data_IF_707673559539
#
_entry.id   IF_707673559539
#
_cell.length_a   1.000
_cell.length_b   1.000
_cell.length_c   1.000
_cell.angle_alpha   90.00
_cell.angle_beta   90.00
_cell.angle_gamma   90.00
#
_symmetry.space_group_name_H-M   'P 1'
#
loop_
_entity.id
_entity.type
_entity.pdbx_description
1 polymer ?
#
# COMPACT_ATOMS: atom_id res chain seq x y z
N UNK A 1 13.51 20.66 -26.96
CA UNK A 1 13.93 20.01 -26.15
C UNK A 1 15.19 20.08 -25.53
N UNK A 2 15.31 20.24 -23.84
CA UNK A 2 16.39 20.77 -23.00
C UNK A 2 16.83 19.09 -22.41
N UNK A 3 18.47 19.35 -22.51
CA UNK A 3 19.19 18.38 -21.67
C UNK A 3 20.04 19.10 -21.05
N UNK A 4 20.58 18.66 -19.42
CA UNK A 4 21.20 19.42 -18.61
C UNK A 4 22.17 17.94 -18.29
N UNK A 5 23.42 18.37 -17.87
CA UNK A 5 24.03 17.70 -17.31
C UNK A 5 24.47 18.66 -16.12
N UNK A 6 24.40 18.63 -15.21
CA UNK A 6 25.08 19.85 -13.86
C UNK A 6 26.02 18.96 -12.90
N UNK A 7 26.95 19.42 -12.43
CA UNK A 7 27.58 19.19 -11.26
C UNK A 7 27.87 19.96 -10.62
N UNK A 8 27.72 20.01 -9.28
CA UNK A 8 27.84 21.10 -7.99
C UNK A 8 27.04 20.79 -6.56
N UNK A 9 27.04 21.72 -5.90
CA UNK A 9 26.62 21.50 -4.37
C UNK A 9 25.25 21.87 -4.28
N UNK A 10 24.69 22.95 -5.04
CA UNK A 10 23.25 23.14 -5.32
C UNK A 10 22.64 23.30 -6.86
N UNK A 11 21.48 23.12 -7.01
CA UNK A 11 20.55 23.24 -8.44
C UNK A 11 19.57 23.86 -7.83
N UNK A 12 18.74 24.85 -8.18
CA UNK A 12 17.41 25.63 -8.49
C UNK A 12 16.94 25.69 -9.55
N UNK A 13 16.01 25.04 -10.14
CA UNK A 13 15.37 24.85 -11.58
C UNK A 13 14.06 25.33 -11.87
N UNK A 14 13.83 26.01 -12.34
CA UNK A 14 12.27 26.94 -12.62
C UNK A 14 12.45 26.68 -14.07
N UNK A 15 11.52 25.59 -15.17
CA UNK A 15 11.49 25.26 -16.28
C UNK A 15 10.22 24.74 -16.94
N UNK A 16 9.70 25.34 -17.83
CA UNK A 16 8.58 25.21 -18.58
C UNK A 16 8.78 24.74 -19.91
N UNK A 17 8.51 23.19 -20.45
CA UNK A 17 8.43 23.25 -21.91
C UNK A 17 7.80 21.69 -22.36
N UNK A 18 8.55 21.42 -23.19
CA UNK A 18 7.97 20.28 -24.11
C UNK A 18 8.68 18.50 -23.25
N UNK A 19 9.96 18.90 -23.57
CA UNK A 19 10.72 18.00 -23.11
C UNK A 19 11.86 18.53 -21.79
N UNK A 20 12.43 17.94 -21.33
CA UNK A 20 13.23 17.82 -19.91
C UNK A 20 14.09 16.40 -19.71
N UNK A 21 15.39 16.61 -20.52
CA UNK A 21 15.87 15.23 -19.61
C UNK A 21 17.01 16.12 -18.37
N UNK A 22 17.25 15.50 -17.60
CA UNK A 22 18.57 16.22 -16.66
C UNK A 22 19.07 15.24 -15.74
N UNK A 23 20.21 15.14 -15.80
CA UNK A 23 21.08 14.44 -14.85
C UNK A 23 21.78 15.41 -14.08
N UNK A 24 21.83 15.60 -12.70
CA UNK A 24 22.56 16.56 -11.24
C UNK A 24 22.98 15.42 -10.63
N UNK A 25 24.12 15.55 -10.45
CA UNK A 25 25.46 15.04 -9.23
C UNK A 25 25.53 16.42 -8.22
N UNK A 26 24.64 15.90 -7.11
CA UNK A 26 24.91 17.07 -6.24
C UNK A 26 24.31 17.27 -4.64
N UNK A 27 24.56 17.97 -3.64
CA UNK A 27 23.90 17.69 -2.43
C UNK A 27 22.29 18.27 -2.66
N UNK A 28 22.07 18.91 -3.23
CA UNK A 28 20.91 19.62 -2.75
C UNK A 28 20.06 20.36 -4.36
N UNK A 29 18.81 19.56 -4.77
CA UNK A 29 18.20 20.13 -6.20
C UNK A 29 16.83 20.30 -5.71
N UNK A 30 16.50 21.79 -6.44
CA UNK A 30 15.10 21.76 -6.37
C UNK A 30 14.87 22.23 -7.91
N UNK A 31 13.54 21.46 -8.50
CA UNK A 31 13.20 21.08 -9.54
C UNK A 31 11.17 21.47 -9.52
N UNK A 32 11.11 23.18 -10.24
CA UNK A 32 10.01 23.44 -10.85
C UNK A 32 9.61 22.76 -12.63
N UNK A 33 8.98 22.40 -12.59
CA UNK A 33 8.68 21.59 -14.22
C UNK A 33 7.24 21.30 -14.26
N UNK A 34 6.94 22.16 -16.17
CA UNK A 34 5.66 22.09 -16.14
C UNK A 34 5.92 22.01 -17.52
N UNK A 35 5.15 20.77 -18.06
CA UNK A 35 5.37 20.07 -19.37
C UNK A 35 4.71 18.47 -19.41
N UNK A 36 5.43 17.97 -20.80
CA UNK A 36 4.53 16.99 -21.65
C UNK A 36 5.35 15.69 -20.41
N UNK A 37 7.08 15.62 -20.82
CA UNK A 37 8.11 14.46 -20.30
C UNK A 37 9.08 15.25 -19.68
N UNK A 38 9.24 14.23 -18.32
CA UNK A 38 10.50 14.96 -17.22
C UNK A 38 11.08 13.08 -17.57
N UNK A 39 12.49 13.18 -17.19
CA UNK A 39 13.44 12.54 -17.56
C UNK A 39 14.56 12.91 -16.23
N UNK A 40 14.33 12.48 -15.22
CA UNK A 40 15.65 13.10 -14.28
C UNK A 40 16.39 11.95 -13.42
N UNK A 41 17.62 12.06 -13.34
CA UNK A 41 18.67 11.16 -12.69
C UNK A 41 19.22 12.45 -11.82
N UNK A 42 19.27 11.70 -10.58
CA UNK A 42 19.64 12.32 -9.64
C UNK A 42 20.35 11.61 -8.40
N UNK A 43 21.33 11.60 -8.32
CA UNK A 43 22.27 11.09 -7.43
C UNK A 43 23.02 12.32 -6.28
N UNK A 44 22.62 12.19 -4.97
CA UNK A 44 23.40 12.99 -3.91
C UNK A 44 21.73 13.00 -2.62
N UNK A 45 22.30 14.61 -2.22
CA UNK A 45 21.63 14.77 -0.77
C UNK A 45 20.42 14.68 -0.67
N UNK A 46 19.76 15.74 -1.43
CA UNK A 46 18.00 15.92 -1.24
C UNK A 46 17.88 16.43 -2.21
N UNK A 47 16.21 16.01 -2.72
CA UNK A 47 15.54 16.33 -4.24
C UNK A 47 14.33 16.85 -3.44
N UNK A 48 13.93 18.23 -4.39
CA UNK A 48 12.40 17.96 -4.14
C UNK A 48 12.14 18.85 -5.76
N UNK A 49 11.22 17.78 -5.82
CA UNK A 49 10.62 18.37 -7.35
C UNK A 49 9.37 18.30 -7.76
N UNK A 50 8.81 19.42 -7.89
CA UNK A 50 7.54 19.74 -8.37
C UNK A 50 7.38 19.49 -9.75
N UNK A 51 6.15 18.69 -10.33
CA UNK A 51 6.29 18.39 -11.59
C UNK A 51 4.45 18.16 -12.36
N UNK A 52 4.23 19.20 -13.16
CA UNK A 52 3.07 19.42 -13.63
C UNK A 52 2.79 18.79 -14.95
N UNK A 53 2.50 17.29 -15.71
CA UNK A 53 3.12 17.33 -16.72
C UNK A 53 2.12 15.55 -17.27
N UNK A 54 2.85 15.11 -18.46
CA UNK A 54 1.55 14.32 -18.83
C UNK A 54 3.17 12.63 -18.54
N UNK A 55 3.89 12.87 -18.51
CA UNK A 55 4.84 11.75 -17.95
C UNK A 55 5.88 12.50 -16.96
N UNK A 56 6.73 11.24 -16.36
CA UNK A 56 7.78 11.53 -15.64
C UNK A 56 8.19 10.10 -15.46
N UNK A 57 9.75 10.02 -15.57
CA UNK A 57 10.34 9.25 -15.35
C UNK A 57 11.90 9.35 -14.37
N UNK A 58 12.18 8.99 -12.79
CA UNK A 58 12.92 9.77 -12.11
C UNK A 58 13.90 7.98 -11.40
N UNK A 59 14.95 9.06 -11.36
CA UNK A 59 15.52 7.45 -10.41
C UNK A 59 16.96 8.66 -9.62
N UNK A 60 16.67 8.23 -8.41
CA UNK A 60 17.08 8.98 -7.14
C UNK A 60 17.56 8.13 -6.37
N UNK A 61 19.19 8.27 -6.04
CA UNK A 61 19.69 8.08 -5.24
C UNK A 61 20.27 8.96 -4.21
N UNK A 62 20.02 8.33 -2.84
CA UNK A 62 20.18 9.65 -2.06
C UNK A 62 19.34 9.66 -0.33
N UNK A 63 19.51 10.41 0.28
CA UNK A 63 18.97 10.75 1.99
C UNK A 63 17.81 10.78 1.68
N UNK A 64 16.71 11.87 1.21
CA UNK A 64 15.56 12.31 1.30
C UNK A 64 15.14 13.19 -0.02
N UNK A 65 13.64 12.46 -0.80
CA UNK A 65 13.41 12.86 -1.66
C UNK A 65 11.83 13.13 -1.39
N UNK A 66 11.06 14.70 -1.64
CA UNK A 66 10.30 15.22 -1.39
C UNK A 66 9.82 15.29 -3.06
N UNK A 67 8.32 14.72 -3.54
CA UNK A 67 7.73 14.96 -4.79
C UNK A 67 6.15 15.48 -5.00
N UNK A 68 5.72 16.25 -5.58
CA UNK A 68 4.20 16.75 -6.16
C UNK A 68 4.29 16.35 -7.16
N UNK A 69 3.41 15.42 -7.58
CA UNK A 69 3.55 15.25 -8.85
C UNK A 69 1.93 15.47 -9.59
N UNK A 70 1.46 15.84 -10.54
CA UNK A 70 0.05 15.42 -10.99
C UNK A 70 -0.06 16.06 -12.64
N UNK A 71 -0.70 14.39 -12.82
CA UNK A 71 -0.67 14.04 -14.58
C UNK A 71 -0.58 12.61 -14.99
N UNK A 72 -0.66 12.40 -16.09
CA UNK A 72 -1.17 10.69 -16.60
C UNK A 72 -0.38 9.35 -15.67
N UNK A 73 1.04 9.96 -15.83
CA UNK A 73 2.05 8.42 -15.62
C UNK A 73 3.64 8.76 -15.01
N UNK A 74 3.52 8.53 -13.78
CA UNK A 74 4.54 7.91 -13.26
C UNK A 74 5.43 7.28 -12.64
N UNK A 75 6.79 6.80 -13.41
CA UNK A 75 7.51 5.57 -13.04
C UNK A 75 9.00 5.94 -11.99
N UNK A 76 9.28 5.92 -11.29
CA UNK A 76 9.77 6.11 -10.05
C UNK A 76 10.76 4.47 -9.57
N UNK A 77 11.88 5.11 -9.42
CA UNK A 77 13.06 3.43 -8.74
C UNK A 77 13.80 4.20 -8.31
N UNK A 78 13.81 4.17 -7.17
CA UNK A 78 15.06 4.59 -5.24
C UNK A 78 15.16 3.93 -5.11
N UNK A 79 16.42 4.12 -4.47
CA UNK A 79 17.19 3.95 -3.27
C UNK A 79 17.27 5.29 -2.28
N UNK A 80 16.73 5.57 -1.24
CA UNK A 80 16.56 6.14 -0.41
C UNK A 80 16.24 6.34 1.03
N UNK A 81 16.66 6.98 2.14
CA UNK A 81 16.00 6.81 3.35
C UNK A 81 14.81 6.98 3.73
N UNK A 82 14.63 8.63 3.19
CA UNK A 82 13.17 9.02 3.43
C UNK A 82 12.43 9.41 1.98
N UNK A 83 11.07 9.03 1.82
CA UNK A 83 10.79 9.62 0.52
C UNK A 83 9.25 9.67 0.77
N UNK A 84 8.69 11.02 0.77
CA UNK A 84 7.58 11.46 0.75
C UNK A 84 6.97 11.78 -0.84
N UNK A 85 6.09 11.35 -1.08
CA UNK A 85 5.61 11.01 -2.34
C UNK A 85 4.07 11.80 -2.40
N UNK A 86 3.39 12.44 -2.82
CA UNK A 86 1.75 13.15 -3.83
C UNK A 86 1.62 12.72 -4.84
N UNK A 87 0.91 11.79 -5.31
CA UNK A 87 0.67 11.62 -6.99
C UNK A 87 -0.84 12.03 -7.02
N UNK A 88 -1.48 12.42 -8.09
CA UNK A 88 -2.56 12.85 -8.86
C UNK A 88 -2.73 12.32 -10.26
N UNK A 89 -3.51 11.36 -10.40
CA UNK A 89 -3.19 11.14 -12.05
C UNK A 89 -3.43 9.28 -11.89
N UNK A 90 -3.53 8.97 -13.26
CA UNK A 90 -4.37 7.52 -13.22
C UNK A 90 -3.16 6.66 -13.38
N UNK A 91 -2.23 5.97 -13.49
CA UNK A 91 -0.97 5.21 -13.65
C UNK A 91 0.40 5.38 -12.47
N UNK A 92 0.37 5.01 -11.96
CA UNK A 92 1.63 4.92 -10.47
C UNK A 92 2.24 3.71 -10.86
N UNK A 93 3.56 3.71 -10.97
CA UNK A 93 4.39 2.78 -10.71
C UNK A 93 5.41 2.96 -10.12
N UNK A 94 6.20 2.63 -8.32
CA UNK A 94 7.07 3.10 -7.56
C UNK A 94 7.73 1.85 -7.50
N UNK A 95 8.84 1.56 -7.23
CA UNK A 95 9.59 0.24 -6.61
C UNK A 95 10.70 1.49 -6.16
N UNK A 96 10.77 1.38 -4.58
CA UNK A 96 11.11 1.41 -3.30
C UNK A 96 11.91 0.73 -2.54
N UNK A 97 13.34 0.98 -2.22
CA UNK A 97 14.31 1.14 -1.46
C UNK A 97 14.68 1.51 -0.20
N UNK A 98 13.95 1.38 1.03
CA UNK A 98 14.80 2.66 2.10
C UNK A 98 14.12 2.31 3.66
N UNK A 99 14.15 3.40 4.40
CA UNK A 99 13.59 3.05 5.74
C UNK A 99 12.65 3.59 5.90
N UNK A 100 12.03 4.53 5.18
CA UNK A 100 10.76 5.39 5.59
C UNK A 100 9.74 6.05 4.10
N UNK A 101 8.88 5.29 3.83
CA UNK A 101 8.03 5.73 2.85
C UNK A 101 6.52 6.30 3.52
N UNK A 102 6.41 7.94 3.28
CA UNK A 102 5.24 7.68 2.82
C UNK A 102 4.68 8.25 1.88
N UNK A 103 3.34 7.83 1.25
CA UNK A 103 3.00 7.81 0.00
C UNK A 103 1.34 8.33 0.24
N UNK A 104 0.82 9.32 -0.44
CA UNK A 104 -0.76 9.83 -0.82
C UNK A 104 -1.12 9.55 -2.57
N UNK A 105 -1.56 9.06 -2.64
CA UNK A 105 -1.83 8.48 -4.44
C UNK A 105 -3.67 8.67 -4.26
N UNK A 106 -3.85 9.55 -5.47
CA UNK A 106 -5.23 9.73 -5.90
C UNK A 106 -5.18 9.42 -7.64
N UNK A 107 -6.17 7.94 -7.82
CA UNK A 107 -5.83 7.61 -9.25
C UNK A 107 -6.63 6.63 -9.66
N UNK A 108 -6.09 5.88 -10.92
CA UNK A 108 -7.36 5.01 -11.26
C UNK A 108 -6.24 3.51 -11.20
N UNK A 109 -4.86 3.56 -10.92
CA UNK A 109 -3.77 2.36 -10.72
C UNK A 109 -2.71 2.63 -10.29
N UNK A 110 -2.56 1.68 -8.99
CA UNK A 110 -1.29 1.92 -8.38
C UNK A 110 -0.63 0.53 -8.57
N UNK A 111 0.58 0.15 -8.74
CA UNK A 111 1.83 -0.94 -8.64
C UNK A 111 2.91 -0.63 -7.91
N UNK A 112 3.07 -0.60 -6.55
CA UNK A 112 3.90 -0.50 -5.77
C UNK A 112 5.31 -1.57 -5.17
N UNK A 113 6.10 -1.55 -5.35
CA UNK A 113 7.23 -2.66 -4.50
C UNK A 113 7.59 -1.64 -3.57
N UNK A 114 7.38 -1.82 -2.66
CA UNK A 114 8.72 -1.27 -1.10
C UNK A 114 9.40 -2.33 -0.76
N UNK A 115 10.45 -2.40 0.01
CA UNK A 115 11.49 -2.95 0.80
C UNK A 115 12.22 -2.04 2.04
N UNK A 116 11.70 -1.98 3.14
CA UNK A 116 12.33 -0.99 4.01
C UNK A 116 11.40 -1.18 5.25
N UNK A 117 11.79 -0.25 6.28
CA UNK A 117 11.75 -0.69 7.85
C UNK A 117 10.14 -0.39 8.52
N UNK A 118 9.73 1.05 7.19
CA UNK A 118 8.07 1.47 7.49
C UNK A 118 7.48 2.43 6.16
N UNK A 119 6.15 1.98 6.11
CA UNK A 119 5.71 2.29 5.22
C UNK A 119 4.41 3.20 5.52
N UNK A 120 3.84 4.00 5.19
CA UNK A 120 2.43 4.63 4.90
C UNK A 120 2.03 5.11 4.23
N UNK A 121 0.80 4.90 3.77
CA UNK A 121 0.39 4.73 2.34
C UNK A 121 -1.56 4.90 2.92
N UNK A 122 -1.77 6.09 2.03
CA UNK A 122 -3.29 6.83 1.78
C UNK A 122 -3.31 6.72 0.36
N UNK A 123 -4.52 5.39 -0.08
CA UNK A 123 -4.47 5.14 -1.19
C UNK A 123 -6.28 5.59 -1.56
N UNK A 124 -6.43 6.38 -2.94
CA UNK A 124 -7.85 6.42 -3.43
C UNK A 124 -7.57 6.50 -4.96
N UNK A 125 -8.69 5.26 -4.97
CA UNK A 125 -8.76 4.85 -6.51
C UNK A 125 -9.33 3.40 -6.74
N UNK A 126 -9.05 2.64 -8.00
CA UNK A 126 -9.64 1.55 -8.54
C UNK A 126 -9.10 0.15 -8.43
N UNK A 127 -7.97 0.47 -8.55
CA UNK A 127 -6.81 -0.19 -8.41
C UNK A 127 -5.25 -0.67 -8.02
N UNK A 128 -5.67 -0.94 -6.60
CA UNK A 128 -3.85 -0.87 -6.03
C UNK A 128 -3.73 -2.57 -6.09
N UNK A 129 -1.86 -2.56 -6.14
CA UNK A 129 -1.51 -3.91 -6.16
C UNK A 129 -0.06 -3.56 -5.20
N UNK A 130 -0.35 -4.22 -4.33
CA UNK A 130 0.84 -3.69 -3.21
C UNK A 130 1.94 -5.44 -2.75
N UNK A 131 2.91 -5.01 -3.56
CA UNK A 131 4.00 -5.87 -2.90
C UNK A 131 5.32 -5.29 -1.74
N UNK A 132 4.89 -6.04 -0.33
CA UNK A 132 5.80 -5.00 0.66
C UNK A 132 6.39 -6.21 1.85
N UNK A 133 8.07 -5.67 1.81
CA UNK A 133 8.34 -6.63 2.73
C UNK A 133 9.28 -5.76 3.90
N UNK A 134 9.52 -6.10 5.04
CA UNK A 134 9.55 -4.88 5.67
C UNK A 134 8.98 -4.97 7.42
N UNK A 135 9.20 -4.25 8.04
CA UNK A 135 8.93 -4.34 9.92
C UNK A 135 7.08 -3.79 10.11
N UNK A 136 6.85 -2.64 9.20
CA UNK A 136 5.96 -2.09 9.66
C UNK A 136 4.54 -1.74 8.74
N UNK A 137 3.93 -2.09 8.19
CA UNK A 137 2.41 -1.32 6.99
C UNK A 137 1.71 -0.25 8.21
N UNK A 138 1.49 0.68 7.38
CA UNK A 138 0.02 1.03 7.47
C UNK A 138 -0.80 1.39 6.58
N UNK A 139 -1.52 0.65 6.54
CA UNK A 139 -2.56 1.53 4.86
C UNK A 139 -3.73 1.67 5.33
N UNK A 140 -4.37 2.82 4.26
CA UNK A 140 -5.50 3.27 4.66
C UNK A 140 -6.17 3.03 2.85
N UNK A 141 -6.90 2.11 2.71
CA UNK A 141 -7.10 2.40 1.33
C UNK A 141 -8.79 2.10 1.01
N UNK A 142 -9.44 3.43 0.09
CA UNK A 142 -10.68 3.50 -0.41
C UNK A 142 -10.72 3.02 -2.34
N UNK A 143 -11.14 2.00 -2.36
CA UNK A 143 -11.12 1.69 -3.95
C UNK A 143 -11.89 0.39 -4.14
N UNK A 144 -12.06 0.21 -5.32
CA UNK A 144 -12.94 -1.28 -5.93
C UNK A 144 -11.50 -2.64 -5.94
N UNK A 145 -10.50 -3.00 -5.69
CA UNK A 145 -9.71 -3.93 -5.69
C UNK A 145 -8.43 -3.55 -5.44
N UNK A 146 -8.26 -4.44 -4.18
CA UNK A 146 -7.59 -4.62 -3.75
C UNK A 146 -6.63 -5.69 -3.18
N UNK A 147 -5.47 -5.86 -4.04
CA UNK A 147 -4.46 -7.14 -3.84
C UNK A 147 -2.74 -6.71 -3.14
N UNK A 148 -2.85 -7.08 -2.39
CA UNK A 148 -1.57 -7.03 -0.94
C UNK A 148 -1.10 -8.17 -0.49
N UNK A 149 0.47 -8.43 -0.96
CA UNK A 149 1.50 -9.30 -0.28
C UNK A 149 2.08 -8.39 0.57
N UNK A 150 2.08 -9.54 1.84
CA UNK A 150 3.10 -8.77 3.44
C UNK A 150 3.44 -9.61 3.90
N UNK A 151 4.99 -9.11 3.92
CA UNK A 151 5.73 -10.12 4.77
C UNK A 151 6.73 -9.00 6.31
N UNK A 152 6.11 -9.20 7.06
CA UNK A 152 6.72 -8.62 8.09
C UNK A 152 6.41 -8.51 9.86
N UNK A 153 7.24 -7.54 10.14
CA UNK A 153 6.35 -7.80 11.85
C UNK A 153 4.68 -7.30 11.92
N UNK A 154 4.58 -6.74 11.39
CA UNK A 154 2.92 -5.79 11.75
C UNK A 154 2.40 -4.92 10.99
N UNK A 155 1.24 -5.17 10.28
CA UNK A 155 0.24 -5.04 9.93
C UNK A 155 -0.87 -3.59 10.27
N UNK A 156 -1.32 -2.79 9.93
CA UNK A 156 -2.75 -2.14 10.32
C UNK A 156 -3.03 -1.66 8.93
N UNK A 157 -4.53 -2.45 8.29
CA UNK A 157 -5.19 -1.92 7.41
C UNK A 157 -6.35 -2.13 7.68
N UNK A 158 -7.01 -0.55 7.21
CA UNK A 158 -7.87 -0.46 7.11
C UNK A 158 -8.69 -0.21 5.34
N UNK A 159 -9.67 -0.75 5.01
CA UNK A 159 -10.07 -0.88 3.60
C UNK A 159 -11.62 -0.80 3.28
N UNK A 160 -11.92 -0.17 2.63
CA UNK A 160 -13.26 0.64 2.61
C UNK A 160 -13.70 -0.23 0.55
N UNK A 161 -14.23 -1.15 0.08
CA UNK A 161 -14.16 -1.59 -1.43
C UNK A 161 -14.98 -2.55 -1.73
N UNK A 162 -14.82 -3.18 -2.89
CA UNK A 162 -15.45 -4.42 -3.57
C UNK A 162 -14.92 -5.87 -3.16
N UNK A 163 -13.36 -5.71 -3.53
CA UNK A 163 -12.74 -6.74 -3.83
C UNK A 163 -11.73 -6.57 -2.85
N UNK A 164 -11.15 -7.41 -1.53
CA UNK A 164 -9.51 -7.60 -0.98
C UNK A 164 -9.08 -9.13 -1.16
N UNK A 165 -8.01 -9.02 -1.58
CA UNK A 165 -7.04 -10.12 -1.64
C UNK A 165 -5.50 -9.49 -0.96
N UNK A 166 -5.69 -10.77 0.00
CA UNK A 166 -4.55 -10.09 1.17
C UNK A 166 -3.87 -12.08 1.31
N UNK A 167 -2.53 -11.79 1.35
CA UNK A 167 -2.02 -12.74 2.12
C UNK A 167 -0.49 -11.97 2.71
N UNK A 168 -0.58 -12.64 4.08
CA UNK A 168 0.45 -11.94 5.50
C UNK A 168 0.71 -13.09 5.59
N UNK A 169 1.85 -12.82 5.96
CA UNK A 169 3.42 -14.03 6.83
C UNK A 169 3.45 -13.07 7.84
N UNK A 170 4.16 -13.62 8.93
CA UNK A 170 4.01 -12.22 10.30
C UNK A 170 3.36 -12.42 11.35
N UNK A 171 4.11 -11.55 12.66
CA UNK A 171 3.71 -11.29 13.93
C UNK A 171 2.23 -11.49 13.73
N UNK A 172 1.80 -9.44 13.16
CA UNK A 172 0.49 -9.10 14.16
C UNK A 172 0.04 -8.50 13.13
N UNK A 173 -1.27 -9.04 12.40
CA UNK A 173 -2.26 -8.17 11.24
C UNK A 173 -3.72 -7.39 12.30
N UNK A 174 -3.98 -6.35 12.03
CA UNK A 174 -4.90 -6.00 12.66
C UNK A 174 -5.87 -5.27 11.29
N UNK A 175 -6.95 -6.03 10.84
CA UNK A 175 -7.72 -5.84 9.63
C UNK A 175 -9.05 -5.21 10.08
N UNK A 176 -9.54 -4.04 9.45
CA UNK A 176 -10.79 -3.49 9.39
C UNK A 176 -11.24 -3.42 7.67
N UNK A 177 -12.08 -4.25 7.54
CA UNK A 177 -12.41 -4.45 6.09
C UNK A 177 -14.25 -3.90 5.99
N UNK A 178 -14.63 -3.66 5.23
CA UNK A 178 -15.64 -2.94 5.04
C UNK A 178 -16.05 -3.10 3.32
N UNK A 179 -17.11 -4.13 2.85
CA UNK A 179 -17.30 -4.35 1.16
C UNK A 179 -18.20 -5.78 1.08
N UNK A 180 -18.01 -5.85 -0.17
CA UNK A 180 -18.47 -6.82 -0.73
C UNK A 180 -17.51 -8.29 -0.61
N UNK A 181 -16.29 -8.84 -1.13
CA UNK A 181 -15.47 -10.04 -0.80
C UNK A 181 -14.01 -10.07 -0.17
N UNK A 182 -14.05 -10.31 0.85
CA UNK A 182 -12.50 -10.69 1.06
C UNK A 182 -12.02 -12.34 1.09
N UNK A 183 -10.81 -12.46 0.50
CA UNK A 183 -9.88 -13.37 0.76
C UNK A 183 -8.63 -13.14 1.46
N UNK A 184 -8.64 -13.84 2.46
CA UNK A 184 -7.25 -13.84 3.35
C UNK A 184 -6.73 -15.06 3.78
N UNK A 185 -5.42 -14.83 3.69
CA UNK A 185 -4.42 -15.85 3.96
C UNK A 185 -3.54 -15.48 5.05
N UNK A 186 -3.84 -15.88 6.18
CA UNK A 186 -2.53 -15.21 7.35
C UNK A 186 -1.80 -16.73 8.25
N UNK A 187 -0.72 -16.21 8.15
CA UNK A 187 0.07 -16.96 8.50
C UNK A 187 1.37 -16.41 9.65
N UNK A 188 1.11 -15.98 10.97
CA UNK A 188 1.72 -15.71 12.32
C UNK A 188 1.31 -15.76 13.53
N UNK A 189 1.29 -14.97 14.18
CA UNK A 189 1.29 -15.35 16.09
C UNK A 189 -0.40 -14.74 16.11
N UNK A 190 -0.84 -13.59 15.93
CA UNK A 190 -1.92 -12.62 16.06
C UNK A 190 -2.62 -12.21 15.05
N UNK A 191 -3.64 -12.54 14.75
CA UNK A 191 -4.52 -11.94 13.98
C UNK A 191 -5.82 -11.52 14.57
N UNK A 192 -6.44 -9.86 14.57
CA UNK A 192 -7.70 -9.50 14.85
C UNK A 192 -7.92 -8.74 13.31
N UNK A 193 -9.18 -9.46 13.12
CA UNK A 193 -9.87 -8.65 12.02
C UNK A 193 -11.21 -8.76 12.36
N UNK A 194 -12.09 -7.21 11.75
CA UNK A 194 -13.62 -6.65 11.92
C UNK A 194 -13.52 -6.80 10.75
N UNK A 195 -14.62 -7.57 10.02
CA UNK A 195 -15.23 -7.85 8.64
C UNK A 195 -16.92 -7.20 8.84
N UNK A 196 -17.24 -6.39 7.53
CA UNK A 196 -18.53 -6.03 7.71
C UNK A 196 -18.87 -6.38 6.05
N UNK A 197 -19.56 -6.85 5.27
CA UNK A 197 -19.85 -7.61 4.16
C UNK A 197 -20.74 -8.70 3.51
N UNK A 198 -20.25 -8.74 2.38
CA UNK A 198 -21.03 -10.20 2.34
C UNK A 198 -20.52 -11.38 1.72
N UNK A 199 -19.37 -11.95 1.40
CA UNK A 199 -18.57 -12.92 1.61
C UNK A 199 -16.89 -12.84 2.40
N UNK A 200 -16.82 -13.38 3.39
CA UNK A 200 -15.47 -13.73 3.90
C UNK A 200 -15.33 -15.07 4.01
N UNK A 201 -13.77 -15.43 2.90
CA UNK A 201 -12.82 -16.72 2.99
C UNK A 201 -11.82 -16.32 3.67
N UNK A 202 -11.38 -17.37 4.75
CA UNK A 202 -10.68 -16.69 5.64
C UNK A 202 -9.43 -18.18 5.98
N UNK A 203 -8.38 -18.09 5.29
CA UNK A 203 -7.30 -19.39 6.21
C UNK A 203 -6.55 -18.72 6.91
N UNK A 204 -6.11 -19.26 7.87
CA UNK A 204 -5.55 -18.85 9.24
C UNK A 204 -4.90 -19.94 9.63
N UNK A 205 -3.49 -19.77 10.26
CA UNK A 205 -2.61 -20.70 10.55
C UNK A 205 -2.10 -19.33 11.63
N UNK A 206 -2.15 -19.97 12.90
CA UNK A 206 -1.03 -19.36 13.95
C UNK A 206 -1.61 -19.53 15.83
N UNK A 207 -1.28 -18.64 16.37
CA UNK A 207 -1.66 -18.72 17.87
C UNK A 207 -2.65 -18.37 17.77
N UNK A 208 -3.46 -16.79 17.56
CA UNK A 208 -4.33 -16.37 17.96
C UNK A 208 -5.26 -15.62 17.16
N UNK A 209 -6.48 -16.11 17.04
CA UNK A 209 -7.26 -15.21 15.76
C UNK A 209 -8.86 -14.65 16.74
N UNK A 210 -8.52 -13.27 16.95
CA UNK A 210 -10.20 -12.98 16.96
C UNK A 210 -11.17 -12.19 15.82
N UNK A 211 -11.94 -12.79 15.45
CA UNK A 211 -12.89 -12.34 14.19
C UNK A 211 -13.92 -11.60 14.57
N UNK A 212 -14.13 -10.62 14.13
CA UNK A 212 -15.64 -10.14 14.33
C UNK A 212 -16.22 -10.04 12.77
N UNK A 213 -17.50 -10.54 12.65
CA UNK A 213 -17.98 -10.76 11.28
C UNK A 213 -19.25 -10.51 11.24
N UNK A 214 -19.92 -9.94 10.48
CA UNK A 214 -21.66 -9.16 10.27
C UNK A 214 -21.60 -9.68 8.59
N UNK A 215 -22.49 -10.50 7.87
CA UNK A 215 -22.80 -10.30 6.64
C UNK A 215 -23.43 -11.96 6.33
N UNK A 216 -22.99 -12.32 5.09
CA UNK A 216 -23.99 -13.57 4.48
C UNK A 216 -23.22 -14.48 4.57
N UNK A 217 -21.66 -14.58 4.22
CA UNK A 217 -21.44 -16.00 3.84
C UNK A 217 -19.70 -15.87 4.15
N UNK A 218 -19.69 -17.06 5.57
CA UNK A 218 -18.25 -17.23 5.90
C UNK A 218 -17.66 -18.66 6.06
N UNK A 219 -16.44 -18.36 5.78
CA UNK A 219 -16.20 -19.75 5.00
C UNK A 219 -14.82 -19.65 5.72
N UNK A 220 -14.46 -20.69 6.93
CA UNK A 220 -13.15 -20.42 7.86
C UNK A 220 -12.18 -21.82 7.71
N UNK A 221 -11.32 -21.51 7.29
CA UNK A 221 -10.04 -22.37 7.97
C UNK A 221 -9.27 -21.76 8.94
N UNK A 222 -9.47 -22.92 10.25
CA UNK A 222 -8.29 -22.37 11.52
C UNK A 222 -7.21 -23.26 11.71
N UNK A 223 -6.36 -23.11 12.45
CA UNK A 223 -5.36 -24.50 12.33
C UNK A 223 -4.63 -23.05 13.57
N UNK A 224 -4.83 -23.16 15.11
CA UNK A 224 -3.78 -23.00 15.71
C UNK A 224 -4.64 -23.20 17.63
N UNK A 225 -4.15 -22.30 18.52
CA UNK A 225 -4.21 -22.49 19.85
C UNK A 225 -5.53 -21.92 20.29
N UNK A 226 -6.30 -20.75 19.97
CA UNK A 226 -7.41 -19.68 20.26
C UNK A 226 -7.90 -19.09 19.50
N UNK A 227 -9.45 -19.51 18.92
CA UNK A 227 -10.08 -18.70 18.29
C UNK A 227 -11.24 -18.17 19.17
N UNK A 228 -11.62 -16.76 18.85
CA UNK A 228 -12.73 -16.34 19.33
C UNK A 228 -13.43 -15.53 17.89
N UNK A 229 -14.75 -15.66 17.86
CA UNK A 229 -15.28 -15.71 16.90
C UNK A 229 -16.54 -15.19 17.15
N UNK A 230 -17.14 -13.81 17.24
CA UNK A 230 -18.42 -13.89 17.12
C UNK A 230 -19.01 -12.61 15.42
N UNK A 231 -19.94 -13.83 14.80
CA UNK A 231 -20.64 -13.94 14.06
C UNK A 231 -22.44 -13.84 13.95
N UNK A 232 -22.43 -13.00 13.05
CA UNK A 232 -24.05 -12.61 12.62
C UNK A 232 -24.00 -12.90 11.06
N UNK A 233 -25.21 -13.57 10.76
CA UNK A 233 -24.72 -14.10 9.38
C UNK A 233 -25.50 -14.97 9.18
N UNK A 234 -25.70 -15.07 7.86
CA UNK A 234 -26.54 -16.23 7.45
C UNK A 234 -25.81 -17.75 7.03
N UNK A 235 -24.99 -17.84 6.41
CA UNK A 235 -24.02 -19.31 6.42
C UNK A 235 -22.88 -19.33 6.84
N UNK A 236 -22.52 -19.91 8.01
CA UNK A 236 -20.99 -20.27 8.49
C UNK A 236 -20.92 -21.82 8.15
N UNK A 237 -18.81 -21.75 7.44
CA UNK A 237 -18.49 -22.96 7.06
C UNK A 237 -17.22 -22.92 7.82
N UNK A 238 -16.64 -24.01 8.45
CA UNK A 238 -16.08 -24.03 10.14
C UNK A 238 -14.96 -25.52 9.82
N UNK A 239 -13.62 -25.28 9.51
CA UNK A 239 -13.03 -26.35 9.48
C UNK A 239 -11.91 -25.68 10.59
N UNK A 240 -12.13 -26.31 12.13
CA UNK A 240 -11.38 -25.74 13.18
C UNK A 240 -10.51 -26.93 13.59
N UNK A 241 -9.15 -26.90 13.89
CA UNK A 241 -8.00 -27.83 14.50
C UNK A 241 -7.54 -26.86 15.20
N UNK A 242 -7.65 -26.87 16.92
CA UNK A 242 -6.87 -26.04 17.57
C UNK A 242 -7.66 -26.26 18.56
N UNK A 243 -6.99 -25.74 19.84
CA UNK A 243 -6.81 -26.25 21.57
C UNK A 243 -8.11 -25.33 22.01
N UNK A 244 -8.52 -24.01 21.76
CA UNK A 244 -10.10 -23.10 22.37
C UNK A 244 -10.79 -22.81 21.44
N UNK A 245 -11.83 -22.67 21.29
CA UNK A 245 -12.84 -22.39 20.55
C UNK A 245 -13.75 -21.23 21.75
N UNK A 246 -13.71 -20.12 21.09
CA UNK A 246 -15.24 -19.50 22.10
C UNK A 246 -16.08 -18.82 20.66
N UNK A 247 -17.42 -19.53 20.57
CA UNK A 247 -18.20 -18.93 19.70
C UNK A 247 -19.33 -17.91 20.05
N UNK A 248 -19.64 -16.71 19.27
CA UNK A 248 -21.01 -16.09 19.91
C UNK A 248 -21.69 -15.86 18.43
N UNK A 249 -23.41 -16.34 18.43
CA UNK A 249 -24.04 -16.29 17.60
C UNK A 249 -25.47 -15.24 17.91
N UNK A 250 -25.22 -14.20 16.30
CA UNK A 250 -26.69 -13.05 16.83
C UNK A 250 -27.11 -13.43 15.56
N UNK A 251 -28.41 -14.51 15.25
CA UNK A 251 -28.89 -14.15 13.95
C UNK A 251 -30.25 -13.83 13.95
N UNK A 252 -31.35 -13.50 12.39
CA UNK A 252 -32.31 -13.21 12.64
C UNK A 252 -33.38 -14.89 12.41
N UNK A 253 -34.16 -14.72 13.31
CA UNK A 253 -35.37 -15.34 13.43
C UNK A 253 -36.46 -15.00 12.54
N UNK A 254 -36.68 -15.90 11.16
CA UNK A 254 -37.89 -15.96 10.28
C UNK A 254 -39.03 -16.88 11.08
N UNK A 255 -39.80 -16.70 11.58
CA UNK A 255 -41.17 -16.98 11.80
C UNK A 255 -41.68 -16.97 10.25
#
# INVERSE_FOLDING_TARGET
MLVLSYTGCRLALSYTGCRLVLSYTGHRLVLSYTGRRLVLSHTGGRLFLSYTGHRLALSYTGFRLVLSYTGHRLVLSYTCRRLVLSYTGPRLVLSYTGLRLVLSYTGLRLVLSYTGLRLVLSYTGLRLVLSYTGCRLVLSNTGRRLVLSYTGHRLVLSYTGHRLVLSYTGCRLVLSYTGCRLVLSYTGCRLVLSYTGFRLVLSYTGCRLILSYTGCWLVLSYTGHRLVLSYTGFRLVLSYNGFRLVLSYTGFRLS
#
